data_IF_741127636517
#
_entry.id   IF_741127636517
#
_cell.length_a   1.000
_cell.length_b   1.000
_cell.length_c   1.000
_cell.angle_alpha   90.00
_cell.angle_beta   90.00
_cell.angle_gamma   90.00
#
_symmetry.space_group_name_H-M   'P 1'
#
loop_
_entity.id
_entity.type
_entity.pdbx_description
1 polymer ?
#
# COMPACT_ATOMS: atom_id res chain seq x y z
N UNK A 1 14.68 3.07 14.98
CA UNK A 1 13.72 2.87 13.78
C UNK A 1 14.90 2.04 12.80
N UNK A 2 14.54 1.48 11.28
CA UNK A 2 15.09 1.21 10.16
C UNK A 2 14.90 2.37 9.25
N UNK A 3 16.02 2.45 8.34
CA UNK A 3 15.88 3.46 7.43
C UNK A 3 14.67 3.34 6.21
N UNK A 4 14.01 4.10 5.62
CA UNK A 4 12.96 3.19 4.68
C UNK A 4 13.10 4.92 3.92
N UNK A 5 13.67 4.51 2.21
CA UNK A 5 13.84 5.74 1.24
C UNK A 5 12.26 5.29 0.11
N UNK A 6 11.30 6.55 0.33
CA UNK A 6 10.62 7.00 -0.33
C UNK A 6 10.65 7.13 -1.97
N UNK A 7 10.03 6.55 -2.78
CA UNK A 7 10.14 6.56 -4.27
C UNK A 7 10.69 5.57 -4.91
N UNK A 8 12.43 6.43 -4.68
CA UNK A 8 13.40 5.31 -4.87
C UNK A 8 13.64 5.38 -6.31
N UNK A 9 13.09 5.98 -7.29
CA UNK A 9 13.10 6.26 -8.72
C UNK A 9 13.94 5.60 -9.46
N UNK A 10 15.04 6.11 -9.35
CA UNK A 10 16.28 6.44 -9.58
C UNK A 10 17.67 5.87 -9.23
N UNK A 11 17.71 4.34 -8.96
CA UNK A 11 17.98 3.68 -8.35
C UNK A 11 19.22 3.05 -9.09
N UNK A 12 20.69 3.57 -9.60
CA UNK A 12 21.68 2.78 -10.39
C UNK A 12 22.72 2.39 -10.03
N UNK A 13 23.59 1.61 -10.72
CA UNK A 13 25.16 0.42 -10.16
C UNK A 13 24.94 0.42 -8.82
N UNK A 14 26.03 1.03 -7.67
CA UNK A 14 26.40 1.21 -6.51
C UNK A 14 25.24 1.15 -5.30
N UNK A 15 24.58 1.98 -6.14
CA UNK A 15 23.25 2.37 -5.09
C UNK A 15 22.68 1.10 -4.88
N UNK A 16 22.40 0.38 -5.39
CA UNK A 16 22.00 -0.91 -4.82
C UNK A 16 22.54 -1.87 -3.87
N UNK A 17 23.79 -2.18 -3.95
CA UNK A 17 25.40 -2.71 -3.10
C UNK A 17 25.03 -1.72 -1.21
N UNK A 18 24.66 -0.58 -1.75
CA UNK A 18 24.77 1.01 -0.50
C UNK A 18 23.20 0.62 0.14
N UNK A 19 22.45 0.28 -0.66
CA UNK A 19 20.88 0.07 0.05
C UNK A 19 21.10 -1.18 0.69
N UNK A 20 21.30 -2.24 0.00
CA UNK A 20 21.09 -3.77 0.46
C UNK A 20 22.50 -3.50 1.82
N UNK A 21 23.18 -3.53 1.84
CA UNK A 21 24.44 -3.46 2.95
C UNK A 21 24.03 -2.37 4.43
N UNK A 22 22.92 -1.38 3.72
CA UNK A 22 22.73 -1.07 4.84
C UNK A 22 21.09 -1.09 5.47
N UNK A 23 21.08 -2.03 4.70
CA UNK A 23 19.55 -2.95 4.61
C UNK A 23 18.41 -1.76 4.75
N UNK A 24 18.26 -1.03 4.17
CA UNK A 24 17.17 0.33 3.87
C UNK A 24 15.93 -0.55 3.40
N UNK A 25 14.95 -0.40 3.27
CA UNK A 25 13.62 -0.34 3.13
C UNK A 25 13.35 0.63 1.87
N UNK A 26 12.77 0.07 0.32
CA UNK A 26 12.29 1.16 -0.66
C UNK A 26 11.11 0.94 -0.69
N UNK A 27 10.17 2.56 -0.24
CA UNK A 27 8.77 2.42 -0.37
C UNK A 27 8.28 2.55 -1.94
N UNK A 28 7.59 1.65 -2.37
CA UNK A 28 7.32 2.26 -4.01
C UNK A 28 6.15 2.89 -3.56
N UNK A 29 5.33 4.08 -4.52
CA UNK A 29 5.02 5.15 -4.42
C UNK A 29 3.64 5.32 -6.05
N UNK A 30 3.43 4.05 -6.37
CA UNK A 30 3.54 3.79 -7.72
C UNK A 30 2.23 4.74 -8.33
N UNK A 31 1.07 5.48 -7.87
CA UNK A 31 -0.15 6.36 -8.14
C UNK A 31 0.34 7.55 -8.13
N UNK A 32 1.68 8.33 -6.93
CA UNK A 32 2.01 9.54 -6.81
C UNK A 32 3.08 9.58 -8.03
N UNK A 33 3.91 8.68 -8.17
CA UNK A 33 5.30 8.71 -9.07
C UNK A 33 4.40 9.16 -10.51
N UNK A 34 3.63 7.82 -10.83
CA UNK A 34 2.87 8.48 -12.21
C UNK A 34 2.10 9.91 -12.27
N UNK A 35 1.02 10.39 -11.26
CA UNK A 35 0.67 11.39 -11.16
C UNK A 35 1.45 12.90 -11.59
N UNK A 36 2.07 12.89 -10.75
CA UNK A 36 3.47 13.71 -10.86
C UNK A 36 4.31 13.88 -12.04
N UNK A 37 4.20 12.78 -12.58
CA UNK A 37 5.54 12.64 -13.49
C UNK A 37 7.03 12.05 -13.04
N UNK A 38 6.97 11.76 -11.91
CA UNK A 38 8.55 11.83 -11.66
C UNK A 38 9.00 10.47 -12.20
N UNK A 39 8.21 9.02 -12.56
CA UNK A 39 9.00 8.42 -13.82
C UNK A 39 8.51 6.98 -13.23
N UNK A 40 8.80 5.79 -13.35
CA UNK A 40 8.93 4.48 -13.21
C UNK A 40 9.97 3.68 -12.29
N UNK A 41 9.51 3.45 -10.62
CA UNK A 41 10.42 2.53 -9.77
C UNK A 41 10.74 1.06 -10.36
N UNK A 42 11.74 0.65 -10.73
CA UNK A 42 11.65 -0.39 -11.03
C UNK A 42 12.40 -1.62 -9.29
N UNK A 43 10.75 -2.24 -8.95
CA UNK A 43 10.69 -2.50 -7.76
C UNK A 43 11.18 -3.93 -8.44
N UNK A 44 11.28 -4.75 -9.11
CA UNK A 44 12.18 -6.06 -9.40
C UNK A 44 13.31 -5.99 -9.19
N UNK A 45 14.27 -5.41 -10.01
CA UNK A 45 15.58 -4.66 -9.82
C UNK A 45 15.83 -4.81 -8.40
N UNK A 46 14.71 -3.36 -7.68
CA UNK A 46 15.06 -3.85 -6.04
C UNK A 46 14.87 -5.22 -5.42
N UNK A 47 14.10 -5.79 -5.62
CA UNK A 47 13.56 -7.11 -4.71
C UNK A 47 15.01 -8.15 -5.21
N UNK A 48 14.96 -8.42 -6.92
CA UNK A 48 16.40 -8.85 -7.32
C UNK A 48 17.81 -8.25 -6.71
N UNK A 49 17.70 -7.70 -6.24
CA UNK A 49 19.26 -6.97 -5.58
C UNK A 49 19.05 -7.22 -4.13
N UNK A 50 17.79 -7.88 -3.51
CA UNK A 50 17.86 -8.56 -2.35
C UNK A 50 17.38 -7.18 -1.29
N UNK A 51 16.99 -5.95 -1.79
CA UNK A 51 16.58 -4.74 -1.13
C UNK A 51 14.75 -5.06 -0.80
N UNK A 52 14.32 -4.43 0.82
CA UNK A 52 12.71 -5.09 0.99
C UNK A 52 12.10 -3.93 -0.17
N UNK A 53 11.49 -3.86 -0.21
CA UNK A 53 10.35 -3.72 -1.28
C UNK A 53 9.10 -3.17 -0.11
N UNK A 54 8.61 -2.32 -0.01
CA UNK A 54 7.10 -2.22 0.49
C UNK A 54 6.84 -1.00 -0.20
N UNK A 55 5.00 -1.17 -0.02
CA UNK A 55 4.28 -0.44 -0.79
C UNK A 55 3.62 0.92 -0.25
N UNK A 56 3.26 2.22 -0.74
CA UNK A 56 2.55 3.21 0.02
C UNK A 56 1.65 4.27 -1.21
N UNK A 57 1.26 5.02 -0.23
CA UNK A 57 0.01 6.07 -1.17
C UNK A 57 0.75 7.17 -1.41
N UNK A 58 1.81 7.61 -0.47
CA UNK A 58 2.20 8.88 -0.82
C UNK A 58 0.85 9.59 -0.25
N UNK A 59 1.25 11.05 0.00
CA UNK A 59 -0.11 12.10 0.63
C UNK A 59 -1.31 11.98 -0.59
N UNK A 60 -2.36 12.10 0.32
CA UNK A 60 -3.59 12.39 -0.84
C UNK A 60 -4.31 13.70 -1.94
N UNK A 61 -2.38 14.76 -1.85
CA UNK A 61 -2.23 15.69 -2.57
C UNK A 61 -1.84 15.21 -3.76
N UNK A 62 -1.32 14.22 -3.53
CA UNK A 62 -0.14 13.34 -5.26
C UNK A 62 -0.82 11.96 -5.42
N UNK A 63 -1.78 11.64 -5.05
CA UNK A 63 -2.45 10.23 -5.35
C UNK A 63 -3.89 10.80 -5.64
N UNK A 64 -5.22 10.50 -5.25
CA UNK A 64 -5.82 11.34 -4.35
C UNK A 64 -7.02 10.51 -3.18
N UNK A 65 -6.76 9.22 -3.68
CA UNK A 65 -7.34 8.33 -2.44
C UNK A 65 -6.06 7.79 -1.21
N UNK A 66 -6.43 6.87 -0.78
CA UNK A 66 -5.26 6.14 0.31
C UNK A 66 -5.93 4.47 0.26
N UNK A 67 -6.23 4.17 -0.58
CA UNK A 67 -6.24 3.11 -1.31
C UNK A 67 -4.95 2.20 -1.51
N UNK A 68 -5.00 1.32 -0.13
CA UNK A 68 -3.57 0.10 -0.33
C UNK A 68 -3.92 -1.42 -1.57
N UNK A 69 -4.64 -1.33 -1.72
CA UNK A 69 -5.03 -2.36 -2.28
C UNK A 69 -5.17 -2.09 -3.60
N UNK A 70 -5.54 -0.61 -4.32
CA UNK A 70 -5.18 -0.01 -5.96
C UNK A 70 -4.12 -0.22 -6.10
N UNK A 71 -3.18 0.72 -5.02
CA UNK A 71 -1.69 1.02 -4.71
C UNK A 71 -1.01 -0.27 -5.22
N UNK A 72 -1.36 -1.70 -4.55
CA UNK A 72 -0.97 -2.93 -4.53
C UNK A 72 -0.95 -3.54 -5.73
N UNK A 73 -2.05 -3.66 -6.32
CA UNK A 73 -2.64 -3.52 -7.98
C UNK A 73 -1.53 -2.79 -8.85
N UNK A 74 -1.47 -1.86 -8.59
CA UNK A 74 -0.99 -0.70 -9.79
C UNK A 74 0.31 -1.31 -9.50
N UNK A 75 1.39 -1.32 -8.30
CA UNK A 75 2.62 -1.69 -8.41
C UNK A 75 2.93 -3.16 -9.49
N UNK A 76 1.94 -3.92 -9.04
CA UNK A 76 1.83 -5.29 -9.63
C UNK A 76 1.57 -5.04 -11.65
N UNK A 77 0.65 -4.18 -11.32
CA UNK A 77 0.91 -3.84 -13.39
C UNK A 77 2.17 -3.18 -14.19
N UNK A 78 2.44 -2.22 -12.87
CA UNK A 78 3.50 -1.35 -13.71
C UNK A 78 4.57 -2.64 -13.85
N UNK A 79 4.77 -3.35 -12.79
CA UNK A 79 6.34 -4.10 -12.72
C UNK A 79 6.43 -5.20 -14.16
N UNK A 80 4.92 -5.60 -14.19
CA UNK A 80 4.78 -6.81 -15.39
C UNK A 80 4.93 -6.03 -16.55
N UNK A 81 4.42 -4.46 -16.98
CA UNK A 81 4.50 -3.69 -17.97
C UNK A 81 5.77 -3.26 -18.37
N UNK A 82 6.57 -2.85 -17.13
CA UNK A 82 8.05 -2.45 -17.44
C UNK A 82 9.14 -3.32 -17.67
N UNK A 83 8.19 -4.72 -17.58
CA UNK A 83 9.19 -5.93 -17.75
C UNK A 83 8.63 -7.06 -19.01
N UNK A 84 7.74 -6.40 -19.60
CA UNK A 84 7.10 -7.39 -20.47
C UNK A 84 6.81 -9.10 -19.88
N UNK A 85 6.69 -9.12 -18.72
CA UNK A 85 6.34 -10.30 -17.88
C UNK A 85 5.13 -10.32 -16.92
N UNK A 86 4.05 -11.07 -18.02
CA UNK A 86 2.91 -11.41 -17.10
C UNK A 86 2.49 -11.50 -16.47
N UNK A 87 3.62 -12.73 -15.59
CA UNK A 87 3.48 -13.52 -14.83
C UNK A 87 4.75 -12.94 -13.44
N UNK A 88 5.07 -11.93 -13.27
CA UNK A 88 5.84 -10.66 -12.61
C UNK A 88 5.33 -10.61 -11.04
N UNK A 89 5.42 -11.14 -10.06
CA UNK A 89 5.31 -11.19 -8.89
C UNK A 89 4.08 -12.39 -8.87
N UNK A 90 4.17 -13.17 -7.64
CA UNK A 90 3.45 -14.21 -7.10
C UNK A 90 2.58 -13.18 -6.60
N UNK A 91 0.67 -13.11 -6.02
CA UNK A 91 0.16 -12.88 -5.10
C UNK A 91 0.66 -12.81 -3.32
N UNK A 92 1.78 -14.16 -3.22
CA UNK A 92 2.16 -14.33 -1.89
C UNK A 92 3.87 -12.95 -1.95
N UNK A 93 4.26 -13.13 -3.08
CA UNK A 93 5.23 -11.57 -3.11
C UNK A 93 4.49 -10.15 -2.86
N UNK A 94 3.04 -10.24 -3.26
CA UNK A 94 2.54 -8.65 -3.36
C UNK A 94 2.27 -8.49 -1.97
N UNK A 95 1.50 -9.59 -1.21
CA UNK A 95 1.04 -9.81 0.20
C UNK A 95 2.09 -8.95 0.69
N UNK A 96 3.44 -9.76 0.63
CA UNK A 96 4.30 -9.35 1.74
C UNK A 96 4.97 -7.85 1.24
N UNK A 97 5.24 -7.61 0.07
CA UNK A 97 5.20 -5.88 -0.06
C UNK A 97 4.23 -5.11 0.61
N UNK A 98 3.18 -5.27 0.81
CA UNK A 98 1.88 -4.60 1.53
C UNK A 98 1.81 -4.83 2.88
N UNK A 99 2.34 -5.95 3.34
CA UNK A 99 2.36 -6.28 4.82
C UNK A 99 3.67 -6.86 5.52
N UNK A 100 3.85 -7.60 5.28
CA UNK A 100 5.01 -7.58 6.22
C UNK A 100 6.56 -6.98 5.97
N UNK A 101 6.45 -6.55 4.82
CA UNK A 101 7.66 -5.78 4.51
C UNK A 101 7.57 -4.42 5.41
N UNK A 102 6.37 -3.86 4.99
CA UNK A 102 5.67 -2.43 5.75
C UNK A 102 5.74 -2.40 7.32
N UNK A 103 5.75 -3.98 7.86
CA UNK A 103 6.20 -4.10 9.54
C UNK A 103 7.22 -4.10 9.92
N UNK A 104 8.33 -4.73 9.02
CA UNK A 104 9.86 -4.62 9.46
C UNK A 104 10.24 -3.39 9.04
N UNK A 105 10.05 -2.60 7.93
CA UNK A 105 10.80 -1.37 7.88
C UNK A 105 10.22 -0.39 8.65
N UNK A 106 9.06 -0.24 9.34
CA UNK A 106 9.02 0.56 10.27
C UNK A 106 9.69 -0.37 12.03
N UNK A 107 10.70 -1.46 11.94
CA UNK A 107 11.08 -1.99 12.47
C UNK A 107 9.80 -2.96 14.11
N UNK A 108 8.92 -3.06 13.21
CA UNK A 108 7.81 -4.12 13.92
C UNK A 108 7.61 -5.28 13.44
N UNK A 109 8.49 -6.26 14.39
CA UNK A 109 8.82 -7.81 14.23
C UNK A 109 7.56 -8.69 14.43
N UNK A 110 6.59 -8.03 14.93
CA UNK A 110 5.53 -8.56 16.17
C UNK A 110 4.07 -8.77 15.01
N UNK A 111 4.31 -7.65 13.42
CA UNK A 111 3.17 -8.05 12.99
C UNK A 111 3.59 -7.92 11.22
N UNK A 112 2.30 -8.20 10.37
CA UNK A 112 2.14 -8.07 9.72
C UNK A 112 2.36 -9.53 8.73
N UNK A 113 2.03 -10.92 10.34
CA UNK A 113 1.87 -12.05 9.28
C UNK A 113 0.95 -12.70 10.16
N UNK A 114 0.21 -13.71 9.68
CA UNK A 114 -0.93 -14.74 10.32
C UNK A 114 -0.32 -15.70 11.13
N UNK A 115 0.48 -15.48 12.18
CA UNK A 115 1.45 -16.38 12.44
C UNK A 115 0.46 -16.45 14.84
N UNK A 116 0.65 -17.82 14.73
CA UNK A 116 0.28 -17.66 16.86
C UNK A 116 2.15 -16.79 17.39
N UNK A 117 1.22 -15.79 18.12
CA UNK A 117 2.64 -15.00 18.82
C UNK A 117 2.36 -13.88 18.12
N UNK A 118 2.37 -13.33 16.92
CA UNK A 118 1.95 -11.92 16.19
C UNK A 118 0.57 -11.38 16.73
N UNK A 119 0.37 -10.08 16.49
CA UNK A 119 -0.37 -9.21 16.71
C UNK A 119 -1.38 -9.39 16.00
N UNK A 120 -2.59 -9.49 16.15
CA UNK A 120 -4.39 -9.12 15.52
C UNK A 120 -4.57 -8.44 14.54
N UNK A 121 -3.61 -7.58 13.72
CA UNK A 121 -3.45 -6.72 12.90
C UNK A 121 -4.05 -7.60 11.47
N UNK A 122 -5.32 -7.40 11.80
CA UNK A 122 -6.21 -8.25 10.59
C UNK A 122 -6.89 -7.04 9.35
N UNK A 123 -7.04 -7.29 8.01
CA UNK A 123 -8.13 -6.83 7.39
C UNK A 123 -9.17 -7.65 6.68
N UNK A 124 -10.20 -8.08 6.46
CA UNK A 124 -11.60 -8.44 5.79
C UNK A 124 -11.76 -7.71 4.52
N UNK A 125 -12.21 -8.93 3.42
CA UNK A 125 -11.95 -8.77 2.20
C UNK A 125 -13.64 -9.38 2.22
N UNK A 126 -14.91 -8.92 1.51
CA UNK A 126 -15.76 -9.83 1.18
C UNK A 126 -15.15 -9.60 -0.40
N UNK A 127 -15.71 -10.77 -0.50
CA UNK A 127 -15.31 -11.28 -2.44
C UNK A 127 -16.45 -12.38 -2.76
N UNK A 128 -17.63 -12.01 -2.24
CA UNK A 128 -18.74 -12.73 -2.29
C UNK A 128 -19.75 -11.55 -3.47
N UNK A 129 -19.16 -10.84 -3.74
CA UNK A 129 -20.07 -9.26 -4.48
C UNK A 129 -20.17 -10.21 -5.93
N UNK A 130 -20.59 -9.61 -6.97
CA UNK A 130 -20.29 -10.00 -8.75
C UNK A 130 -19.04 -9.79 -9.65
N UNK A 131 -18.56 -9.02 -8.63
CA UNK A 131 -17.50 -8.60 -9.30
C UNK A 131 -16.06 -9.80 -9.64
N UNK A 132 -16.32 -10.39 -8.15
CA UNK A 132 -15.74 -11.16 -7.83
C UNK A 132 -15.75 -12.85 -8.96
N UNK A 133 -17.07 -12.95 -9.30
CA UNK A 133 -17.87 -14.21 -9.73
C UNK A 133 -17.71 -14.38 -11.40
N UNK A 134 -17.27 -15.75 -11.58
CA UNK A 134 -16.08 -16.41 -10.69
C UNK A 134 -14.90 -16.26 -10.06
N UNK A 135 -14.71 -17.04 -8.87
CA UNK A 135 -12.97 -16.79 -8.53
C UNK A 135 -12.85 -18.09 -9.06
N UNK A 136 -11.77 -18.25 -9.44
CA UNK A 136 -10.75 -18.81 -9.94
C UNK A 136 -9.66 -18.90 -9.03
N UNK A 137 -9.35 -18.03 -8.45
CA UNK A 137 -7.99 -17.79 -7.09
C UNK A 137 -8.41 -16.55 -6.65
N UNK A 138 -8.51 -16.50 -5.39
CA UNK A 138 -8.62 -15.25 -4.38
C UNK A 138 -7.46 -14.54 -4.34
N UNK A 139 -6.34 -15.28 -4.42
CA UNK A 139 -4.92 -14.03 -4.44
C UNK A 139 -5.26 -13.12 -5.31
N UNK A 140 -5.28 -14.00 -6.37
CA UNK A 140 -5.43 -12.97 -8.22
C UNK A 140 -6.44 -11.84 -8.30
N UNK A 141 -7.33 -12.68 -7.66
CA UNK A 141 -9.09 -11.37 -7.42
C UNK A 141 -8.65 -10.20 -6.26
N UNK A 142 -7.86 -10.75 -5.31
CA UNK A 142 -7.44 -9.35 -4.59
C UNK A 142 -6.69 -8.35 -5.11
N UNK A 143 -6.13 -8.58 -6.10
CA UNK A 143 -5.01 -7.63 -7.06
C UNK A 143 -5.23 -7.14 -7.77
N UNK A 144 -6.77 -7.60 -8.64
CA UNK A 144 -7.26 -7.80 -9.87
C UNK A 144 -8.59 -7.06 -9.84
N UNK A 145 -9.47 -7.37 -8.73
CA UNK A 145 -10.74 -7.09 -8.90
C UNK A 145 -11.15 -6.01 -7.67
N UNK A 146 -10.39 -6.14 -6.72
CA UNK A 146 -10.81 -5.42 -4.80
C UNK A 146 -10.54 -4.38 -5.29
N UNK A 147 -10.90 -3.28 -3.95
CA UNK A 147 -10.66 -2.05 -3.99
C UNK A 147 -10.73 -1.70 -2.24
N UNK A 148 -10.45 -1.13 -1.73
CA UNK A 148 -10.94 -0.59 -0.65
C UNK A 148 -12.09 -0.49 0.04
N UNK A 149 -12.97 -0.58 -0.80
CA UNK A 149 -14.42 -0.49 -0.65
C UNK A 149 -15.11 -1.87 -0.24
N UNK A 150 -14.45 -2.68 -0.89
CA UNK A 150 -14.48 -4.34 -0.17
C UNK A 150 -14.01 -5.27 1.34
N UNK A 151 -13.23 -4.01 2.05
CA UNK A 151 -12.65 -4.14 3.07
C UNK A 151 -14.22 -4.05 3.91
N UNK A 152 -14.05 -4.65 4.58
CA UNK A 152 -15.85 -5.53 5.65
C UNK A 152 -15.60 -5.62 6.54
N UNK A 153 -14.17 -5.79 7.40
CA UNK A 153 -13.28 -5.38 9.26
C UNK A 153 -11.94 -5.15 8.55
N UNK A 154 -11.51 -4.07 9.84
CA UNK A 154 -10.12 -3.92 10.25
C UNK A 154 -10.28 -3.67 11.21
N UNK A 155 -8.91 -4.37 11.69
CA UNK A 155 -8.60 -4.88 13.75
C UNK A 155 -7.28 -4.44 13.50
N UNK A 156 -6.92 -4.29 14.64
CA UNK A 156 -5.60 -3.36 15.27
C UNK A 156 -5.52 -4.34 16.56
N UNK A 157 -4.36 -4.96 16.76
CA UNK A 157 -4.27 -5.48 18.31
C UNK A 157 -5.00 -6.10 18.97
N UNK A 158 -5.96 -6.66 17.81
CA UNK A 158 -7.52 -7.31 18.83
C UNK A 158 -8.63 -6.87 18.68
N UNK A 159 -8.16 -5.21 18.66
CA UNK A 159 -9.17 -4.46 18.65
C UNK A 159 -10.03 -3.68 16.98
N UNK A 160 -10.85 -4.18 17.21
CA UNK A 160 -12.06 -3.89 15.89
C UNK A 160 -12.14 -2.36 15.90
N UNK A 161 -11.52 -1.65 14.75
CA UNK A 161 -11.30 -0.51 14.02
C UNK A 161 -12.72 0.14 13.63
N UNK A 162 -13.12 -0.66 12.05
CA UNK A 162 -13.82 -0.73 11.33
C UNK A 162 -14.73 -2.11 11.46
N UNK A 163 -16.07 -1.96 11.29
CA UNK A 163 -17.08 -3.45 10.67
C UNK A 163 -17.90 -2.85 9.89
N UNK A 164 -18.14 -3.64 8.73
CA UNK A 164 -19.39 -3.56 7.67
C UNK A 164 -19.77 -2.10 7.68
N UNK A 165 -18.94 -1.25 7.43
CA UNK A 165 -19.45 0.03 7.03
C UNK A 165 -19.19 1.37 8.44
N UNK A 166 -19.51 0.57 9.39
CA UNK A 166 -19.21 1.63 10.61
C UNK A 166 -17.59 1.50 11.30
N UNK A 167 -17.28 2.46 11.83
CA UNK A 167 -16.13 3.31 12.60
C UNK A 167 -16.20 3.05 14.21
N UNK A 168 -15.66 2.09 15.12
CA UNK A 168 -15.73 2.08 15.88
C UNK A 168 -15.05 3.01 17.23
N UNK A 169 -14.13 4.31 16.27
CA UNK A 169 -13.64 4.70 17.28
C UNK A 169 -13.07 6.24 15.88
N UNK A 170 -13.70 6.85 15.50
CA UNK A 170 -13.80 7.63 14.68
C UNK A 170 -15.33 8.11 14.43
N UNK A 171 -15.53 9.74 14.63
CA UNK A 171 -16.39 10.39 14.71
C UNK A 171 -16.64 10.93 13.12
N UNK A 172 -17.39 10.11 12.53
CA UNK A 172 -17.38 10.47 10.80
C UNK A 172 -18.23 11.94 10.93
N UNK A 173 -18.92 12.51 11.19
CA UNK A 173 -19.50 13.32 11.45
C UNK A 173 -18.21 14.92 11.39
N UNK A 174 -17.81 14.48 12.78
CA UNK A 174 -16.54 15.65 12.85
C UNK A 174 -15.72 15.41 11.81
N UNK A 175 -15.06 14.71 11.19
CA UNK A 175 -14.13 14.53 10.33
C UNK A 175 -14.67 14.96 9.10
N UNK A 176 -15.81 15.06 8.66
CA UNK A 176 -16.51 15.81 7.75
C UNK A 176 -16.70 17.26 7.87
N UNK A 177 -17.00 17.72 8.73
CA UNK A 177 -16.77 19.06 9.65
C UNK A 177 -15.99 19.46 9.72
N UNK A 178 -14.48 18.64 9.60
CA UNK A 178 -13.74 19.52 9.83
C UNK A 178 -12.88 19.61 8.28
N UNK A 179 -13.41 18.48 7.57
CA UNK A 179 -12.47 18.79 5.91
C UNK A 179 -13.52 19.85 5.36
N UNK A 180 -15.11 19.99 5.85
CA UNK A 180 -15.20 21.44 5.11
C UNK A 180 -14.59 22.58 5.78
N UNK A 181 -14.41 22.73 6.96
CA UNK A 181 -13.54 23.89 7.61
C UNK A 181 -12.75 23.94 7.39
N UNK A 182 -11.76 23.11 6.96
CA UNK A 182 -10.32 23.17 6.20
C UNK A 182 -9.81 23.66 5.13
N UNK A 183 -11.36 23.12 3.94
CA UNK A 183 -11.69 23.67 2.77
C UNK A 183 -11.69 25.01 2.90
N UNK A 184 -12.48 25.52 3.58
CA UNK A 184 -12.94 26.83 3.32
C UNK A 184 -11.52 28.24 3.77
N UNK A 185 -11.12 27.34 4.80
CA UNK A 185 -10.01 28.43 4.95
C UNK A 185 -9.07 28.47 4.18
N UNK A 186 -8.82 27.40 3.20
CA UNK A 186 -7.56 27.14 2.43
C UNK A 186 -7.97 28.02 1.20
N UNK A 187 -9.64 28.47 1.11
CA UNK A 187 -10.76 28.63 -0.65
C UNK A 187 -10.19 30.05 -0.23
N UNK A 188 -10.35 30.68 1.18
CA UNK A 188 -10.36 32.07 1.24
C UNK A 188 -8.54 32.70 1.32
N UNK A 189 -7.76 31.76 1.38
CA UNK A 189 -6.14 32.09 1.47
C UNK A 189 -5.55 32.06 0.02
N UNK A 190 -6.25 30.99 -1.11
CA UNK A 190 -6.10 31.42 -2.89
C UNK A 190 -6.79 32.40 -3.38
N UNK A 191 -7.85 33.33 -2.51
CA UNK A 191 -8.78 33.96 -3.12
C UNK A 191 -7.71 35.78 -2.80
N UNK A 192 -6.56 35.81 -2.32
CA UNK A 192 -5.73 36.91 -1.59
C UNK A 192 -4.89 36.70 -3.13
#
# INVERSE_FOLDING_TARGET
>A
VPTTAAHAIFIEGEDYDLLRDKNVSLAHMPSSNLKIGSGLADIKSWRDHGIRVTIGTDGAGSNNNLDMIEEVTLASFLAKGIHHDPILFSTHELLTFATRNGALAQGREDTGLLEEGYRADLAVVDMSTLKFQPIYDYGTSLFTNANASDVVLTMVDGKVLYKDGEFTTIDLEKVIWNVYRIRDEKLALLAQ
#
